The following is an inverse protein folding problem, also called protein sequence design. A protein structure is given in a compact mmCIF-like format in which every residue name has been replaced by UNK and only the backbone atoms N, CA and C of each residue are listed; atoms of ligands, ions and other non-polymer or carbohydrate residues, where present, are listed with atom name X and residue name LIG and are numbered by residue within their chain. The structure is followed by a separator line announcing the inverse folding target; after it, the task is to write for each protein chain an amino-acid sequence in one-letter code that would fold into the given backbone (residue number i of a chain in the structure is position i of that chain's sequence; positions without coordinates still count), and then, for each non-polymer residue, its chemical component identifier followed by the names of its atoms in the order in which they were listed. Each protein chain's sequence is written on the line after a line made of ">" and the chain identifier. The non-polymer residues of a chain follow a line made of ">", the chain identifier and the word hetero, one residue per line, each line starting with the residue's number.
data_IF_621521551828
#
_entry.id   IF_621521551828
#
_cell.length_a   1.000
_cell.length_b   1.000
_cell.length_c   1.000
_cell.angle_alpha   90.00
_cell.angle_beta   90.00
_cell.angle_gamma   90.00
#
_symmetry.space_group_name_H-M   'P 1'
#
loop_
_entity.id
_entity.type
_entity.pdbx_description
1 polymer ?
#
# COMPACT_ATOMS: atom_id res chain seq x y z
N UNK A 1 -17.04 11.36 -13.74
CA UNK A 1 -15.33 11.72 -14.31
C UNK A 1 -15.41 13.56 -14.68
N UNK A 2 -16.24 14.40 -14.25
CA UNK A 2 -15.71 15.51 -13.53
C UNK A 2 -14.90 15.87 -12.42
N UNK A 3 -14.96 15.02 -11.19
CA UNK A 3 -14.07 14.87 -9.88
C UNK A 3 -12.75 14.04 -10.02
N UNK A 4 -12.27 14.40 -11.04
CA UNK A 4 -10.08 13.95 -11.34
C UNK A 4 -10.13 15.21 -11.25
N UNK A 5 -9.38 15.61 -10.18
CA UNK A 5 -8.44 16.89 -10.95
C UNK A 5 -7.36 16.76 -12.10
N UNK A 6 -6.56 15.05 -11.61
CA UNK A 6 -5.51 14.88 -12.45
C UNK A 6 -6.11 15.16 -13.99
N UNK A 7 -5.55 16.04 -14.86
CA UNK A 7 -5.68 15.87 -16.27
C UNK A 7 -4.87 14.30 -16.90
N UNK A 8 -4.08 13.77 -16.64
CA UNK A 8 -3.24 12.62 -17.51
C UNK A 8 -4.01 11.80 -17.04
N UNK A 9 -4.50 11.72 -15.57
CA UNK A 9 -5.30 10.50 -14.98
C UNK A 9 -6.39 10.20 -15.92
N UNK A 10 -7.12 11.34 -15.85
CA UNK A 10 -8.52 12.01 -16.52
C UNK A 10 -8.35 11.09 -18.18
N UNK A 11 -6.96 11.47 -18.59
CA UNK A 11 -6.56 11.30 -19.91
C UNK A 11 -6.39 9.53 -20.01
N UNK A 12 -6.10 9.46 -19.40
CA UNK A 12 -5.39 7.64 -19.68
C UNK A 12 -6.62 7.09 -19.45
N UNK A 13 -7.80 6.84 -18.40
CA UNK A 13 -8.44 6.08 -17.73
C UNK A 13 -9.72 6.09 -19.25
N UNK A 14 -9.77 7.40 -20.18
CA UNK A 14 -10.54 7.38 -21.10
C UNK A 14 -9.97 6.54 -22.25
N UNK A 15 -9.28 6.20 -22.49
CA UNK A 15 -8.81 5.08 -23.22
C UNK A 15 -9.07 3.88 -23.34
N UNK A 16 -9.45 3.47 -24.74
CA UNK A 16 -10.20 1.86 -24.54
C UNK A 16 -8.91 0.59 -24.32
N UNK A 17 -8.06 1.21 -24.52
CA UNK A 17 -6.84 0.27 -24.38
C UNK A 17 -6.08 0.40 -22.94
N UNK A 18 -6.56 1.16 -22.15
CA UNK A 18 -5.45 1.06 -20.74
C UNK A 18 -6.60 0.47 -19.79
N UNK A 19 -5.97 -0.34 -18.93
CA UNK A 19 -6.89 -0.59 -17.76
C UNK A 19 -5.87 0.04 -16.71
N UNK A 20 -6.71 0.41 -15.81
CA UNK A 20 -5.87 0.87 -14.31
C UNK A 20 -5.96 0.36 -13.20
N UNK A 21 -5.54 0.34 -12.25
CA UNK A 21 -5.67 -0.56 -11.14
C UNK A 21 -5.18 -0.09 -9.95
N UNK A 22 -5.68 0.25 -8.80
CA UNK A 22 -5.35 1.16 -7.58
C UNK A 22 -4.06 0.49 -6.81
N UNK A 23 -3.59 0.23 -7.13
CA UNK A 23 -2.51 -0.38 -6.41
C UNK A 23 -2.97 -2.22 -5.68
N UNK A 24 -3.87 -2.54 -6.48
CA UNK A 24 -4.34 -3.42 -6.36
C UNK A 24 -3.51 -5.20 -6.31
N UNK A 25 -2.68 -5.23 -6.48
CA UNK A 25 -1.51 -6.14 -6.60
C UNK A 25 -1.21 -6.92 -5.65
N UNK A 26 -1.69 -6.46 -4.21
CA UNK A 26 -1.46 -7.35 -3.49
C UNK A 26 -2.92 -7.73 -3.05
N UNK A 27 -4.17 -7.57 -3.15
CA UNK A 27 -5.14 -7.84 -2.64
C UNK A 27 -5.52 -9.40 -3.13
N UNK A 28 -4.59 -10.40 -2.75
CA UNK A 28 -5.35 -11.70 -2.56
C UNK A 28 -5.47 -12.17 -1.03
N UNK A 29 -5.96 -13.14 -0.50
CA UNK A 29 -6.36 -13.35 0.78
C UNK A 29 -4.56 -13.87 1.33
N UNK A 30 -4.00 -14.86 0.91
CA UNK A 30 -2.65 -14.90 1.02
C UNK A 30 -1.65 -13.82 1.81
N UNK A 31 -1.75 -12.82 0.49
CA UNK A 31 -1.04 -11.93 0.91
C UNK A 31 -1.56 -10.68 2.02
N UNK A 32 -2.44 -10.48 2.44
CA UNK A 32 -2.84 -9.94 3.12
C UNK A 32 -3.30 -10.82 4.40
N UNK A 33 -3.73 -12.02 4.68
CA UNK A 33 -2.80 -12.32 5.48
C UNK A 33 -1.54 -12.04 6.06
N UNK A 34 -0.48 -12.25 5.26
CA UNK A 34 1.06 -12.14 5.25
C UNK A 34 0.93 -10.89 6.11
N UNK A 35 0.55 -10.26 5.33
CA UNK A 35 0.41 -8.95 5.65
C UNK A 35 0.02 -8.30 7.21
N UNK A 36 -1.18 -9.14 7.42
CA UNK A 36 -1.63 -8.72 8.96
C UNK A 36 -0.72 -9.73 10.07
N UNK A 37 -0.13 -10.49 9.89
CA UNK A 37 0.60 -11.50 10.89
C UNK A 37 2.17 -10.71 11.00
N UNK A 38 2.49 -10.32 9.96
CA UNK A 38 3.52 -8.82 9.99
C UNK A 38 3.65 -7.78 10.84
N UNK A 39 2.10 -7.34 10.32
CA UNK A 39 1.67 -6.09 11.45
C UNK A 39 1.40 -6.81 12.90
N UNK A 40 0.79 -7.78 13.10
CA UNK A 40 0.61 -8.05 14.41
C UNK A 40 1.47 -8.17 15.42
N UNK A 41 2.65 -9.49 14.59
CA UNK A 41 4.40 -9.61 15.06
C UNK A 41 5.14 -7.87 15.34
N UNK A 42 5.12 -7.31 14.36
CA UNK A 42 5.73 -5.52 15.10
C UNK A 42 5.09 -5.18 15.88
N UNK A 43 4.00 -5.05 16.12
CA UNK A 43 3.29 -4.54 17.41
C UNK A 43 3.73 -5.86 19.00
N UNK A 44 3.65 -6.65 18.46
CA UNK A 44 4.38 -7.77 19.91
C UNK A 44 5.98 -7.20 20.23
N UNK A 45 6.33 -7.03 19.16
CA UNK A 45 7.91 -6.54 18.83
C UNK A 45 8.21 -5.37 19.77
N UNK A 46 7.31 -4.52 19.08
CA UNK A 46 7.30 -3.35 19.90
C UNK A 46 6.73 -2.96 21.42
N UNK A 47 6.03 -3.56 21.68
CA UNK A 47 5.42 -3.81 23.08
C UNK A 47 6.68 -4.57 24.12
N UNK A 48 7.23 -5.91 23.49
CA UNK A 48 8.05 -6.07 24.24
C UNK A 48 9.19 -5.13 24.18
N UNK A 49 9.77 -4.12 23.67
CA UNK A 49 11.08 -3.59 23.42
C UNK A 49 11.74 -4.17 22.48
N UNK A 50 11.60 -5.26 21.79
CA UNK A 50 12.68 -5.81 20.75
C UNK A 50 13.22 -4.84 19.54
N UNK A 51 14.06 -5.15 18.65
CA UNK A 51 14.44 -4.59 17.84
C UNK A 51 13.37 -5.38 16.69
N UNK A 52 12.54 -4.23 15.86
CA UNK A 52 12.11 -4.43 14.73
C UNK A 52 12.55 -3.91 13.46
N UNK A 53 12.96 -5.05 12.75
CA UNK A 53 13.29 -4.67 11.00
C UNK A 53 12.52 -3.69 10.41
N UNK A 54 11.23 -3.72 10.49
CA UNK A 54 10.24 -3.21 10.27
C UNK A 54 10.16 -1.16 10.73
N UNK A 55 10.77 -0.97 11.55
CA UNK A 55 11.04 0.13 11.43
C UNK A 55 11.15 1.34 10.16
N UNK A 56 10.22 2.05 10.40
CA UNK A 56 11.04 2.98 9.29
C UNK A 56 11.38 4.10 10.04
N UNK A 57 12.77 4.90 9.50
CA UNK A 57 13.21 5.92 9.58
C UNK A 57 12.84 7.26 8.62
N UNK A 58 12.70 8.29 9.25
CA UNK A 58 12.33 9.52 8.48
C UNK A 58 13.10 9.74 7.72
N UNK A 59 12.91 9.61 6.20
CA UNK A 59 13.87 9.82 4.92
C UNK A 59 14.42 11.47 5.35
N UNK A 60 13.86 11.97 5.36
CA UNK A 60 13.77 13.76 5.28
C UNK A 60 13.99 14.63 6.29
N UNK A 61 14.36 14.16 7.72
CA UNK A 61 15.14 14.83 8.19
C UNK A 61 16.79 15.76 8.32
#
# INVERSE_FOLDING_TARGET
>A
MEEIDDPTLKWLISLPNVILIGHQVFLTQEAIDAIAETTLKNIQNFLARTVDVNRTVEKYK
#
